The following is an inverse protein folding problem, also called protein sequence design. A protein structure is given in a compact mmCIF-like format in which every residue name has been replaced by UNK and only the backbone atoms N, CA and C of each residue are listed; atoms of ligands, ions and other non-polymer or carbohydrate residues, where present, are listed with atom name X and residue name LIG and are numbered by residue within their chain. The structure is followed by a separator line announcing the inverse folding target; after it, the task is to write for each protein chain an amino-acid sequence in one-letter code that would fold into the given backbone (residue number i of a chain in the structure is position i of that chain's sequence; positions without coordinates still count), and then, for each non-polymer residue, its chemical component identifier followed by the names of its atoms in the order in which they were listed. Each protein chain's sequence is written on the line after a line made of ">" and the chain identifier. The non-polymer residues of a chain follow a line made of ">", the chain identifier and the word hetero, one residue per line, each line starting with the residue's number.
data_IF_239661153493
#
_entry.id   IF_239661153493
#
_cell.length_a   1.000
_cell.length_b   1.000
_cell.length_c   1.000
_cell.angle_alpha   90.00
_cell.angle_beta   90.00
_cell.angle_gamma   90.00
#
_symmetry.space_group_name_H-M   'P 1'
#
loop_
_entity.id
_entity.type
_entity.pdbx_description
1 polymer ?
#
# COMPACT_ATOMS: atom_id res chain seq x y z
N UNK A 1 -24.98 7.26 15.06
CA UNK A 1 -24.10 6.24 14.74
C UNK A 1 -23.41 6.08 14.08
N UNK A 2 -23.51 6.26 14.42
CA UNK A 2 -22.72 6.15 14.06
C UNK A 2 -21.89 5.91 13.94
N UNK A 3 -22.89 6.29 14.10
CA UNK A 3 -22.38 5.95 14.26
C UNK A 3 -21.66 6.23 13.58
N UNK A 4 -21.43 5.88 14.08
CA UNK A 4 -20.92 5.19 13.50
C UNK A 4 -20.15 5.47 13.20
N UNK A 5 -20.92 5.79 13.49
CA UNK A 5 -20.13 5.69 13.05
C UNK A 5 -19.70 6.08 12.84
N UNK A 6 -19.87 6.24 12.84
CA UNK A 6 -19.52 6.00 12.98
C UNK A 6 -19.25 6.30 12.28
N UNK A 7 -18.83 6.71 12.51
CA UNK A 7 -18.61 6.62 11.90
C UNK A 7 -18.49 7.01 12.04
N UNK A 8 -18.58 7.20 11.65
CA UNK A 8 -18.27 7.27 11.99
C UNK A 8 -17.73 7.48 11.14
N UNK A 9 -17.75 7.92 11.87
CA UNK A 9 -17.77 7.68 11.72
C UNK A 9 -17.01 8.21 11.79
N UNK A 10 -17.25 8.63 11.57
CA UNK A 10 -16.96 8.79 11.80
C UNK A 10 -16.24 9.22 11.23
N UNK A 11 -16.42 9.45 11.31
CA UNK A 11 -16.10 9.31 11.21
C UNK A 11 -15.62 10.05 11.01
N UNK A 12 -16.70 10.34 11.16
CA UNK A 12 -15.91 10.28 10.90
C UNK A 12 -15.47 10.94 10.58
N UNK A 13 -15.94 11.25 10.78
CA UNK A 13 -15.67 11.22 10.63
C UNK A 13 -15.45 11.52 10.82
N UNK A 14 -15.39 12.28 10.87
CA UNK A 14 -14.27 11.60 10.52
C UNK A 14 -13.44 11.93 10.10
N UNK A 15 -14.49 11.80 10.16
CA UNK A 15 -13.33 11.47 9.78
C UNK A 15 -12.78 11.41 9.72
N UNK A 16 -13.03 11.72 9.20
CA UNK A 16 -12.05 11.99 9.76
C UNK A 16 -11.08 11.39 9.86
N UNK A 17 -10.59 11.66 9.87
CA UNK A 17 -9.69 10.83 10.67
C UNK A 17 -9.14 9.51 10.32
N UNK A 18 -10.03 8.44 9.45
CA UNK A 18 -9.55 7.45 9.31
C UNK A 18 -7.80 7.77 8.29
N UNK A 19 -8.06 8.65 7.63
CA UNK A 19 -6.68 8.45 6.75
C UNK A 19 -5.61 9.25 7.84
N UNK A 20 -6.01 9.25 8.91
CA UNK A 20 -4.73 9.79 9.73
C UNK A 20 -3.90 8.21 10.57
N UNK A 21 -4.94 7.34 10.25
CA UNK A 21 -4.93 6.04 11.04
C UNK A 21 -3.73 4.91 10.50
N UNK A 22 -4.27 5.68 8.91
CA UNK A 22 -3.77 4.87 8.02
C UNK A 22 -2.54 5.28 7.10
N UNK A 23 -1.32 5.52 7.45
CA UNK A 23 -0.37 7.01 6.56
C UNK A 23 0.08 6.74 5.79
N UNK A 24 0.43 5.06 5.43
CA UNK A 24 0.56 4.20 4.76
C UNK A 24 0.44 3.97 2.89
N UNK A 25 -1.07 4.67 3.59
CA UNK A 25 -1.98 4.21 2.42
C UNK A 25 -3.11 5.42 2.42
N UNK A 26 -3.26 6.18 1.33
CA UNK A 26 -3.93 7.67 1.22
C UNK A 26 -4.58 7.44 0.07
N UNK A 27 -5.94 7.94 -0.12
CA UNK A 27 -6.67 8.45 -1.50
C UNK A 27 -6.22 9.35 -2.12
N UNK A 28 -5.92 9.76 -3.53
CA UNK A 28 -5.20 11.00 -3.70
C UNK A 28 -6.47 11.55 -4.31
N UNK A 29 -6.58 12.58 -4.41
CA UNK A 29 -7.76 13.87 -5.06
C UNK A 29 -7.84 13.41 -6.27
N UNK A 30 -7.53 12.71 -7.32
CA UNK A 30 -8.21 11.58 -8.39
C UNK A 30 -8.80 10.54 -8.74
N UNK A 31 -8.70 10.20 -6.96
CA UNK A 31 -9.27 8.53 -6.59
C UNK A 31 -8.23 7.28 -6.43
N UNK A 32 -7.15 7.75 -7.01
CA UNK A 32 -5.55 6.76 -6.97
C UNK A 32 -5.39 6.59 -5.57
N UNK A 33 -4.93 5.05 -5.14
CA UNK A 33 -4.20 4.83 -3.65
C UNK A 33 -2.61 5.11 -4.13
N UNK A 34 -2.33 6.05 -3.09
CA UNK A 34 -0.77 6.50 -2.85
C UNK A 34 -0.32 5.43 -1.88
N UNK A 35 0.60 4.56 -1.86
CA UNK A 35 0.88 3.87 -1.53
C UNK A 35 2.46 3.61 -0.32
N UNK A 36 2.93 3.48 0.77
CA UNK A 36 4.08 3.75 1.00
C UNK A 36 5.00 2.50 1.64
N UNK A 37 5.57 2.28 1.23
CA UNK A 37 6.05 0.40 1.43
C UNK A 37 7.61 0.87 1.93
N UNK A 38 8.19 -0.05 2.92
CA UNK A 38 9.37 -0.07 3.40
C UNK A 38 9.98 -1.62 2.71
N UNK A 39 10.85 -1.76 2.03
CA UNK A 39 11.68 -3.14 1.12
C UNK A 39 12.43 -3.57 2.00
N UNK A 40 12.30 -4.62 2.27
CA UNK A 40 13.61 -5.62 2.74
C UNK A 40 13.58 -6.62 1.48
N UNK A 41 14.73 -6.67 0.38
CA UNK A 41 15.18 -7.56 -0.75
C UNK A 41 15.79 -9.03 0.83
N UNK A 42 15.97 -9.84 -0.14
CA UNK A 42 16.88 -11.10 0.38
C UNK A 42 16.09 -12.14 0.72
N UNK A 43 14.78 -11.92 0.77
CA UNK A 43 13.81 -13.02 1.37
C UNK A 43 13.56 -14.03 0.49
N UNK A 44 13.10 -15.16 1.37
CA UNK A 44 12.92 -16.67 1.05
C UNK A 44 12.01 -16.32 0.21
N UNK A 45 11.01 -15.49 0.24
CA UNK A 45 9.41 -15.21 -0.27
C UNK A 45 9.10 -14.15 -0.20
N UNK A 46 8.45 -13.59 -0.58
CA UNK A 46 7.67 -11.83 -0.93
C UNK A 46 6.40 -12.23 -0.18
N UNK A 47 6.74 -11.41 0.59
CA UNK A 47 5.09 -11.44 2.00
C UNK A 47 5.01 -9.94 2.87
N UNK A 48 4.00 -9.73 2.78
CA UNK A 48 3.78 -8.35 3.82
C UNK A 48 4.12 -8.81 5.19
N UNK A 49 4.98 -8.38 5.96
CA UNK A 49 5.32 -8.40 7.33
C UNK A 49 4.88 -7.15 8.26
N UNK A 50 3.70 -6.38 8.05
CA UNK A 50 2.78 -5.46 8.49
C UNK A 50 3.05 -4.30 8.81
N UNK A 51 2.76 -3.44 9.69
CA UNK A 51 2.92 -1.71 9.42
C UNK A 51 4.52 -1.69 10.04
N UNK A 52 4.97 -0.84 9.81
CA UNK A 52 6.37 -0.58 10.54
C UNK A 52 6.36 1.30 9.98
N UNK A 53 6.30 1.79 11.39
CA UNK A 53 6.24 3.21 11.25
C UNK A 53 4.78 3.62 10.29
N UNK A 54 5.43 4.58 9.65
CA UNK A 54 4.73 5.29 8.75
C UNK A 54 4.53 4.51 7.25
N UNK A 55 4.73 3.38 7.45
CA UNK A 55 5.03 2.36 5.77
C UNK A 55 4.83 1.19 5.97
N UNK A 56 3.98 0.27 5.08
CA UNK A 56 3.83 -0.97 5.34
C UNK A 56 5.01 -2.06 5.27
N UNK A 57 5.71 -2.96 5.68
CA UNK A 57 6.78 -3.41 5.55
C UNK A 57 6.64 -4.68 4.39
N UNK A 58 7.21 -4.73 3.45
CA UNK A 58 7.23 -6.20 2.69
C UNK A 58 8.56 -6.26 2.53
N UNK A 59 8.71 -7.97 2.59
CA UNK A 59 9.62 -8.70 2.41
C UNK A 59 9.69 -9.38 1.11
N UNK A 60 11.10 -8.89 0.50
CA UNK A 60 10.82 -8.98 -1.15
C UNK A 60 11.45 -10.23 -1.36
N UNK A 61 11.38 -11.25 -1.94
CA UNK A 61 12.07 -12.26 -2.75
C UNK A 61 13.00 -11.88 -3.92
N UNK A 62 13.90 -10.98 -3.83
CA UNK A 62 14.72 -10.41 -4.87
C UNK A 62 15.86 -10.12 -5.08
N UNK A 63 16.62 -9.54 -5.51
CA UNK A 63 18.54 -9.82 -5.03
C UNK A 63 18.60 -8.15 -4.39
N UNK A 64 19.12 -7.45 -3.72
CA UNK A 64 19.18 -6.12 -3.24
C UNK A 64 20.10 -5.09 -4.38
N UNK A 65 19.36 -5.39 -5.47
CA UNK A 65 19.58 -4.70 -7.04
C UNK A 65 18.30 -4.02 -7.11
N UNK A 66 18.42 -2.41 -7.00
CA UNK A 66 17.43 -1.72 -6.88
C UNK A 66 16.26 -2.14 -8.37
N UNK A 67 16.76 -2.11 -9.67
CA UNK A 67 15.32 -2.14 -10.89
C UNK A 67 15.17 -4.00 -10.32
N UNK A 68 15.35 -4.84 -9.75
CA UNK A 68 15.09 -5.74 -9.83
C UNK A 68 13.97 -6.36 -8.53
N UNK A 69 14.56 -5.50 -7.87
CA UNK A 69 14.20 -5.49 -6.32
C UNK A 69 12.29 -4.35 -6.62
N UNK A 70 12.22 -3.54 -7.62
CA UNK A 70 11.15 -2.77 -7.55
C UNK A 70 10.56 -3.36 -9.08
N UNK A 71 10.93 -4.40 -9.90
CA UNK A 71 9.95 -4.80 -10.74
C UNK A 71 9.52 -5.85 -9.88
N UNK A 72 10.06 -6.79 -8.70
CA UNK A 72 9.55 -7.64 -8.30
C UNK A 72 8.36 -7.28 -7.37
N UNK A 73 8.52 -5.88 -6.86
CA UNK A 73 7.30 -5.33 -5.68
C UNK A 73 6.41 -4.92 -6.13
N UNK A 74 6.43 -4.33 -7.94
CA UNK A 74 5.19 -4.25 -8.51
C UNK A 74 4.41 -4.99 -9.02
N UNK A 75 4.89 -6.48 -9.31
CA UNK A 75 4.31 -7.51 -9.81
C UNK A 75 3.69 -8.41 -8.81
N UNK A 76 4.25 -8.14 -7.71
CA UNK A 76 4.14 -8.80 -6.49
C UNK A 76 2.61 -8.04 -6.29
N UNK A 77 2.71 -6.90 -5.89
CA UNK A 77 1.42 -6.00 -5.95
C UNK A 77 0.30 -6.30 -6.55
N UNK A 78 1.06 -5.98 -7.94
CA UNK A 78 0.02 -6.59 -9.40
C UNK A 78 -0.97 -7.96 -8.92
N UNK A 79 -0.45 -9.11 -8.58
CA UNK A 79 -0.95 -10.46 -8.37
C UNK A 79 -1.32 -10.08 -6.86
N UNK A 80 -0.96 -9.67 -6.07
CA UNK A 80 -2.20 -9.81 -4.90
C UNK A 80 -3.51 -9.13 -5.12
N UNK A 81 -3.33 -7.91 -5.45
CA UNK A 81 -4.34 -7.01 -5.41
C UNK A 81 -4.84 -7.13 -7.21
N UNK A 82 -4.67 -8.44 -7.92
CA UNK A 82 -5.28 -8.49 -9.02
C UNK A 82 -5.67 -7.47 -9.96
N UNK A 83 -4.35 -6.94 -10.66
CA UNK A 83 -4.58 -5.32 -11.16
C UNK A 83 -3.50 -5.58 -12.27
N UNK A 84 -3.44 -4.96 -13.81
CA UNK A 84 -2.41 -4.70 -14.44
C UNK A 84 -1.32 -4.43 -13.45
N UNK A 85 -0.06 -4.46 -14.26
CA UNK A 85 1.34 -4.28 -13.49
C UNK A 85 1.30 -2.68 -14.20
N UNK A 86 0.44 -2.20 -15.35
CA UNK A 86 0.91 -1.19 -15.77
C UNK A 86 -0.10 -0.13 -15.20
N UNK A 87 -1.19 -0.45 -14.10
CA UNK A 87 -1.57 0.39 -12.92
C UNK A 87 -0.90 0.96 -12.16
N UNK A 88 0.25 0.08 -11.85
CA UNK A 88 1.26 0.39 -10.60
C UNK A 88 2.20 1.23 -11.26
N UNK A 89 2.02 2.79 -10.45
CA UNK A 89 3.58 3.16 -10.95
C UNK A 89 4.35 3.79 -9.40
N UNK A 90 5.63 3.34 -9.65
CA UNK A 90 6.80 3.87 -8.64
C UNK A 90 7.14 5.08 -8.94
N UNK A 91 6.35 6.12 -7.98
CA UNK A 91 6.59 7.21 -7.82
C UNK A 91 7.64 8.18 -6.69
N UNK A 92 8.22 7.13 -5.97
CA UNK A 92 9.22 7.77 -5.25
C UNK A 92 10.26 6.37 -4.82
N UNK A 93 11.53 6.71 -4.70
CA UNK A 93 12.62 5.59 -4.21
C UNK A 93 12.66 4.90 -4.97
N UNK A 94 12.90 4.58 -6.33
CA UNK A 94 13.61 3.99 -6.79
C UNK A 94 15.15 3.19 -6.34
N UNK A 95 15.55 4.17 -5.67
CA UNK A 95 17.18 3.36 -5.22
C UNK A 95 17.05 3.43 -3.78
N UNK A 96 16.26 3.72 -2.74
CA UNK A 96 15.85 3.28 -1.44
C UNK A 96 14.66 2.51 -1.29
N UNK A 97 14.90 1.71 -0.05
CA UNK A 97 13.92 1.24 1.08
C UNK A 97 12.73 1.28 0.85
N UNK A 98 12.49 2.52 1.18
CA UNK A 98 11.37 3.44 1.30
C UNK A 98 10.92 4.03 0.05
N UNK A 99 9.87 3.75 -0.13
CA UNK A 99 9.49 3.18 -1.73
C UNK A 99 7.78 3.99 -1.95
N UNK A 100 7.36 4.69 -2.44
CA UNK A 100 5.83 5.22 -2.89
C UNK A 100 5.81 4.87 -3.90
N UNK A 101 4.29 3.90 -4.06
CA UNK A 101 3.79 3.98 -5.13
C UNK A 101 2.27 4.41 -5.67
N UNK A 102 1.94 4.73 -6.90
CA UNK A 102 0.34 5.33 -7.09
C UNK A 102 0.15 3.80 -7.78
N UNK A 103 -1.59 3.73 -7.49
CA UNK A 103 -2.04 2.96 -8.32
C UNK A 103 -3.24 2.92 -9.16
N UNK A 104 -3.58 2.96 -10.12
CA UNK A 104 -4.67 3.93 -11.17
C UNK A 104 -5.79 2.82 -10.97
N UNK A 105 -6.33 3.55 -10.46
CA UNK A 105 -7.89 2.54 -9.70
C UNK A 105 -9.31 2.96 -10.02
N UNK A 106 -10.38 2.76 -10.52
CA UNK A 106 -11.51 3.35 -10.20
C UNK A 106 -12.29 2.25 -8.91
N UNK A 107 -11.39 1.26 -8.28
CA UNK A 107 -12.14 0.82 -7.23
C UNK A 107 -11.03 0.94 -6.12
N UNK A 108 -10.95 2.12 -5.58
CA UNK A 108 -10.38 2.37 -4.60
C UNK A 108 -10.45 1.87 -3.40
N UNK A 109 -11.52 1.90 -2.79
CA UNK A 109 -12.35 1.48 -1.56
C UNK A 109 -12.01 -0.31 -1.71
N UNK A 110 -12.27 -0.58 -2.85
CA UNK A 110 -11.71 -2.46 -2.58
C UNK A 110 -10.72 -2.67 -2.66
N UNK A 111 -9.69 -1.83 -3.12
CA UNK A 111 -8.34 -2.18 -2.78
C UNK A 111 -7.93 -1.60 -1.60
N UNK A 112 -7.85 -0.60 -1.17
CA UNK A 112 -8.33 0.07 0.19
C UNK A 112 -8.14 -1.41 1.01
N UNK A 113 -9.59 -1.73 1.13
CA UNK A 113 -9.63 -2.53 1.99
C UNK A 113 -8.75 -4.27 2.36
N UNK A 114 -8.60 -4.14 0.82
CA UNK A 114 -7.34 -5.83 0.73
C UNK A 114 -6.15 -5.20 1.26
N UNK A 115 -5.33 -4.11 0.82
CA UNK A 115 -4.28 -3.68 1.76
C UNK A 115 -4.40 -3.83 2.73
N UNK A 116 -5.32 -3.11 3.73
CA UNK A 116 -5.51 -3.02 4.92
C UNK A 116 -5.02 -4.46 5.77
N UNK A 117 -6.19 -5.65 5.04
CA UNK A 117 -6.34 -7.05 5.37
C UNK A 117 -5.15 -8.00 5.64
N UNK A 118 -4.06 -7.06 4.36
CA UNK A 118 -2.90 -7.62 4.15
C UNK A 118 -2.09 -6.90 5.36
N UNK A 119 -2.39 -5.84 5.78
CA UNK A 119 -1.02 -5.12 6.69
C UNK A 119 -1.46 -5.90 8.57
N UNK A 120 -3.01 -6.07 8.29
CA UNK A 120 -3.33 -6.70 9.91
C UNK A 120 -2.90 -8.02 10.02
N UNK A 121 -2.33 -8.87 9.09
CA UNK A 121 -1.89 -10.25 9.45
C UNK A 121 -0.44 -10.42 10.40
#
# INVERSE_FOLDING_TARGET
>A
MQPLNAAANWASSWGVTESSATPWLQITGKGDLQLTVHVQPGAKTTACAGVHGDALKIRLHAPPVDGKANQALVAWLAKTLSCPQSTIELIRGQTSRRKTLSIHTDQADVLSRQLQALASD
#
